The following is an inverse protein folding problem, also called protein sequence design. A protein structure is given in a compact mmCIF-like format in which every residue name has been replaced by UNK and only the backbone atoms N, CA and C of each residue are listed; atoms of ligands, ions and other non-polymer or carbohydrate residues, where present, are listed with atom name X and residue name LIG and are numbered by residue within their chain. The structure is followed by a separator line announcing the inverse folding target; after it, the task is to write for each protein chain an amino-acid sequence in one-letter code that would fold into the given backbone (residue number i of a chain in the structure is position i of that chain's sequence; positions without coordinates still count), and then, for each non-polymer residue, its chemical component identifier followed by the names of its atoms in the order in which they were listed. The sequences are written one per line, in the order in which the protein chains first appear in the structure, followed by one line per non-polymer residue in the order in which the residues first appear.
data_IF_584261683185
#
_entry.id   IF_584261683185
#
_cell.length_a   1.000
_cell.length_b   1.000
_cell.length_c   1.000
_cell.angle_alpha   90.00
_cell.angle_beta   90.00
_cell.angle_gamma   90.00
#
_symmetry.space_group_name_H-M   'P 1'
#
loop_
_entity.id
_entity.type
_entity.pdbx_description
1 polymer ?
#
# COMPACT_ATOMS: atom_id res chain seq x y z
N UNK A 1 -9.48 56.40 -26.19
CA UNK A 1 -8.71 55.60 -25.20
C UNK A 1 -8.94 54.41 -24.14
N UNK A 2 -9.59 53.84 -25.26
CA UNK A 2 -10.27 52.59 -24.24
C UNK A 2 -10.44 51.23 -25.17
N UNK A 3 -9.89 50.93 -26.01
CA UNK A 3 -9.80 49.64 -26.63
C UNK A 3 -8.62 48.91 -26.39
N UNK A 4 -7.57 49.81 -26.02
CA UNK A 4 -6.45 48.33 -25.69
C UNK A 4 -6.15 48.04 -24.34
N UNK A 5 -6.95 48.73 -23.21
CA UNK A 5 -6.97 48.14 -21.82
C UNK A 5 -7.97 46.57 -22.04
N UNK A 6 -8.87 46.75 -22.78
CA UNK A 6 -9.72 45.41 -22.79
C UNK A 6 -8.80 44.12 -23.83
N UNK A 7 -8.17 44.58 -24.01
CA UNK A 7 -7.68 43.21 -25.08
C UNK A 7 -6.58 43.06 -24.16
N UNK A 8 -5.53 44.08 -23.51
CA UNK A 8 -4.75 43.37 -22.88
C UNK A 8 -5.45 42.40 -21.61
N UNK A 9 -6.17 42.76 -20.84
CA UNK A 9 -7.14 42.09 -19.94
C UNK A 9 -7.26 40.32 -20.38
N UNK A 10 -8.00 40.57 -21.68
CA UNK A 10 -8.35 39.51 -22.53
C UNK A 10 -7.41 38.48 -22.53
N UNK A 11 -6.19 38.92 -22.72
CA UNK A 11 -5.52 38.26 -23.44
C UNK A 11 -4.34 37.57 -22.17
N UNK A 12 -4.40 38.16 -20.97
CA UNK A 12 -3.88 38.05 -19.47
C UNK A 12 -5.07 36.57 -19.19
N UNK A 13 -5.81 37.01 -19.07
CA UNK A 13 -7.08 35.70 -18.60
C UNK A 13 -6.74 34.35 -19.74
N UNK A 14 -6.88 34.53 -20.80
CA UNK A 14 -6.62 33.55 -21.81
C UNK A 14 -4.89 32.76 -21.67
N UNK A 15 -4.19 33.44 -21.40
CA UNK A 15 -3.22 32.95 -20.54
C UNK A 15 -2.53 32.13 -19.22
N UNK A 16 -3.22 32.80 -18.28
CA UNK A 16 -3.78 31.94 -17.04
C UNK A 16 -4.49 31.07 -17.04
N UNK A 17 -5.86 30.64 -18.21
CA UNK A 17 -6.56 29.63 -18.58
C UNK A 17 -5.70 28.06 -19.34
N UNK A 18 -4.78 29.20 -19.97
CA UNK A 18 -4.19 27.81 -20.62
C UNK A 18 -2.89 27.58 -19.74
N UNK A 19 -2.45 28.07 -18.88
CA UNK A 19 -1.98 27.34 -17.75
C UNK A 19 -2.50 26.31 -16.89
N UNK A 20 -3.65 27.26 -16.49
CA UNK A 20 -4.41 25.95 -15.64
C UNK A 20 -4.58 24.93 -16.44
N UNK A 21 -4.93 24.81 -17.68
CA UNK A 21 -5.18 23.55 -18.68
C UNK A 21 -4.41 22.71 -18.42
N UNK A 22 -2.62 23.47 -18.74
CA UNK A 22 -1.73 22.75 -19.11
C UNK A 22 -1.12 22.10 -17.60
N UNK A 23 -1.27 22.94 -16.58
CA UNK A 23 -1.15 22.32 -15.02
C UNK A 23 -2.01 21.15 -14.96
N UNK A 24 -3.41 20.59 -15.94
CA UNK A 24 -4.11 19.98 -15.70
C UNK A 24 -3.77 19.03 -16.19
N UNK A 25 -3.32 19.30 -17.53
CA UNK A 25 -2.52 17.92 -18.91
C UNK A 25 -1.78 17.27 -18.09
N UNK A 26 -0.72 18.48 -17.04
CA UNK A 26 0.84 17.68 -16.64
C UNK A 26 0.21 16.69 -15.87
N UNK A 27 -1.26 16.34 -15.04
CA UNK A 27 -0.94 15.40 -14.28
C UNK A 27 -1.35 14.25 -15.00
N UNK A 28 0.08 13.23 -15.49
CA UNK A 28 0.22 11.92 -15.98
C UNK A 28 -0.37 11.79 -14.85
N UNK A 29 -1.30 10.69 -15.19
CA UNK A 29 -1.85 9.20 -13.83
C UNK A 29 -0.66 8.48 -13.66
N UNK A 30 -0.15 8.25 -12.71
CA UNK A 30 0.49 7.34 -12.60
C UNK A 30 -0.22 5.71 -12.61
N UNK A 31 0.77 4.99 -13.51
CA UNK A 31 0.16 3.84 -13.67
C UNK A 31 -0.67 2.84 -12.25
N UNK A 32 -1.23 2.13 -12.33
CA UNK A 32 -1.75 1.95 -11.88
C UNK A 32 -0.84 0.82 -10.43
N UNK A 33 -1.04 0.80 -9.26
CA UNK A 33 -0.11 -0.08 -8.61
C UNK A 33 -0.39 -1.46 -8.63
N UNK A 34 0.42 -2.60 -9.15
CA UNK A 34 0.50 -3.65 -9.23
C UNK A 34 -0.18 -4.26 -8.42
N UNK A 35 -1.47 -4.92 -8.59
CA UNK A 35 -2.07 -6.37 -7.57
C UNK A 35 -2.72 -5.19 -6.69
N UNK A 36 -3.14 -4.01 -6.85
CA UNK A 36 -3.80 -3.30 -5.78
C UNK A 36 -5.29 -3.90 -5.43
N UNK A 37 -5.54 -3.71 -4.17
CA UNK A 37 -6.51 -4.66 -3.64
C UNK A 37 -7.40 -3.46 -2.48
N UNK A 38 -8.62 -3.26 -2.68
CA UNK A 38 -8.97 -2.53 -1.20
C UNK A 38 -9.56 -3.64 -0.91
N UNK A 39 -9.09 -4.34 0.35
CA UNK A 39 -9.64 -5.44 0.82
C UNK A 39 -10.73 -5.36 1.76
N UNK A 40 -11.02 -4.08 2.40
CA UNK A 40 -12.01 -3.69 3.23
C UNK A 40 -11.96 -1.96 3.47
N UNK A 41 -12.66 -1.19 4.40
CA UNK A 41 -12.78 0.34 4.51
C UNK A 41 -11.35 0.39 5.51
N UNK A 42 -10.59 -0.68 5.96
CA UNK A 42 -9.48 -0.28 7.08
C UNK A 42 -8.15 -0.76 6.17
N UNK A 43 -8.33 -1.56 5.25
CA UNK A 43 -6.80 -1.70 4.46
C UNK A 43 -7.03 -2.26 3.49
N UNK A 44 -6.21 -1.53 2.40
CA UNK A 44 -5.40 -1.98 1.02
C UNK A 44 -4.29 -2.32 0.70
N UNK A 45 -4.00 -3.11 0.06
CA UNK A 45 -2.92 -4.01 -0.62
C UNK A 45 -2.68 -3.99 -1.84
N UNK A 46 -1.73 -4.22 -2.01
CA UNK A 46 -0.91 -3.86 -3.48
C UNK A 46 1.12 -4.18 -3.55
N UNK A 47 1.46 -3.90 -4.71
CA UNK A 47 2.69 -3.98 -5.62
C UNK A 47 3.68 -2.54 -4.63
N UNK A 48 4.48 -2.81 -5.14
CA UNK A 48 5.42 -1.49 -4.60
C UNK A 48 4.72 0.21 -5.18
N UNK A 49 4.47 1.05 -4.73
CA UNK A 49 4.20 2.42 -4.81
C UNK A 49 5.05 3.16 -5.65
N UNK A 50 4.72 4.32 -6.19
CA UNK A 50 5.64 5.64 -6.28
C UNK A 50 5.09 6.20 -5.92
N UNK A 51 5.72 7.27 -5.58
CA UNK A 51 5.74 8.54 -4.83
C UNK A 51 3.73 9.44 -4.97
N UNK A 52 3.70 9.48 -6.10
CA UNK A 52 2.35 10.13 -6.77
C UNK A 52 1.24 8.66 -6.13
N UNK A 53 1.35 7.56 -5.73
CA UNK A 53 0.25 7.13 -5.64
C UNK A 53 0.45 7.04 -4.22
N UNK A 54 1.52 7.48 -2.77
CA UNK A 54 1.57 7.88 -2.06
C UNK A 54 0.76 8.54 -1.46
N UNK A 55 1.30 9.63 -2.49
CA UNK A 55 0.48 11.20 -1.87
C UNK A 55 -1.25 10.91 -2.33
N UNK A 56 -1.92 10.12 -3.66
CA UNK A 56 -3.33 9.83 -3.54
C UNK A 56 -3.12 8.75 -2.55
N UNK A 57 -2.76 8.16 -1.83
CA UNK A 57 -3.71 7.16 -0.75
C UNK A 57 -3.99 7.71 0.61
N UNK A 58 -3.01 8.99 0.64
CA UNK A 58 -3.25 9.85 1.74
C UNK A 58 -4.61 10.74 1.56
N UNK A 59 -4.59 11.02 0.63
CA UNK A 59 -5.91 12.17 -0.05
C UNK A 59 -7.45 11.11 0.01
N UNK A 60 -6.65 9.35 -0.06
CA UNK A 60 -8.32 8.53 0.38
C UNK A 60 -8.27 8.27 1.75
N UNK A 61 -7.42 9.00 2.65
CA UNK A 61 -7.37 8.61 4.29
C UNK A 61 -6.72 7.60 4.76
N UNK A 62 -5.59 6.87 4.16
CA UNK A 62 -4.56 6.11 4.33
C UNK A 62 -3.84 6.62 5.51
N UNK A 63 -3.80 6.14 6.42
CA UNK A 63 -2.95 6.62 7.98
C UNK A 63 -1.29 6.45 7.79
N UNK A 64 -1.01 4.65 7.55
CA UNK A 64 0.07 4.08 7.36
C UNK A 64 0.38 3.26 6.29
N UNK A 65 1.42 3.34 6.41
CA UNK A 65 2.19 1.98 4.98
C UNK A 65 3.09 1.16 5.82
N UNK A 66 2.65 0.43 5.52
CA UNK A 66 3.52 -1.26 5.74
C UNK A 66 4.02 -1.83 4.93
N UNK A 67 5.73 -1.73 4.54
CA UNK A 67 6.22 -2.33 3.61
C UNK A 67 7.19 -3.75 4.25
N UNK A 68 6.60 -4.66 3.30
CA UNK A 68 7.58 -5.92 3.76
C UNK A 68 8.37 -6.39 2.61
N UNK A 69 9.35 -5.29 1.59
CA UNK A 69 10.50 -5.56 1.16
C UNK A 69 11.26 -4.89 2.41
N UNK A 70 12.56 -6.31 2.30
CA UNK A 70 14.03 -5.73 2.43
C UNK A 70 14.71 -4.49 2.05
N UNK A 71 15.54 -4.15 2.80
CA UNK A 71 16.07 -2.68 2.10
C UNK A 71 16.99 -3.00 0.88
N UNK A 72 17.07 -4.22 0.93
CA UNK A 72 18.31 -4.20 -0.53
C UNK A 72 17.63 -4.69 -1.83
N UNK A 73 16.22 -4.67 -1.45
CA UNK A 73 15.67 -4.68 -2.96
C UNK A 73 14.82 -3.08 -2.94
N UNK A 74 14.87 -2.30 -2.42
CA UNK A 74 14.44 -0.99 -2.08
C UNK A 74 14.96 0.35 -2.21
N UNK A 75 14.87 1.37 -2.63
CA UNK A 75 15.17 2.59 -1.75
C UNK A 75 14.57 2.74 -0.23
N UNK A 76 14.39 1.61 0.87
CA UNK A 76 13.58 2.28 2.22
C UNK A 76 13.26 3.58 2.35
N UNK A 77 14.61 4.07 2.62
CA UNK A 77 14.34 5.61 3.17
C UNK A 77 14.08 6.53 2.70
N UNK A 78 13.94 6.15 1.37
CA UNK A 78 13.43 7.33 0.17
C UNK A 78 11.73 7.53 0.65
N UNK A 79 11.35 6.09 0.33
CA UNK A 79 9.91 5.67 0.46
C UNK A 79 9.42 6.39 1.76
N UNK A 80 10.07 5.85 2.75
CA UNK A 80 10.00 6.42 4.11
C UNK A 80 10.05 7.83 4.02
N UNK A 81 10.70 8.60 3.74
CA UNK A 81 10.66 10.21 3.99
C UNK A 81 9.53 10.73 3.05
N UNK A 82 9.13 10.37 1.88
CA UNK A 82 7.99 10.67 1.44
C UNK A 82 6.95 10.22 1.93
N UNK A 83 6.70 9.16 2.91
CA UNK A 83 5.53 8.86 3.73
C UNK A 83 5.47 9.64 4.93
N UNK A 84 6.49 9.78 5.21
CA UNK A 84 6.44 11.27 6.64
C UNK A 84 6.55 12.41 5.91
N UNK A 85 6.74 12.65 5.19
CA UNK A 85 6.58 14.17 4.57
C UNK A 85 5.05 14.19 4.15
N UNK A 86 4.89 13.28 3.37
CA UNK A 86 2.66 13.18 3.32
C UNK A 86 1.83 13.03 5.14
N UNK A 87 2.59 13.50 6.14
CA UNK A 87 2.31 12.84 7.32
C UNK A 87 1.13 11.20 6.94
N UNK A 88 2.16 10.07 6.72
CA UNK A 88 1.63 9.08 6.46
C UNK A 88 2.95 8.51 7.79
N UNK A 89 2.06 7.18 8.72
CA UNK A 89 2.94 6.55 10.04
C UNK A 89 3.94 5.51 8.36
N UNK A 90 4.89 5.20 8.45
CA UNK A 90 5.96 4.36 7.87
C UNK A 90 6.46 3.06 8.71
N UNK A 91 5.99 2.07 8.23
CA UNK A 91 6.91 0.72 8.78
C UNK A 91 7.36 -0.13 7.71
N UNK A 92 8.61 -0.66 7.88
CA UNK A 92 9.34 -1.40 7.58
C UNK A 92 9.50 -2.98 8.06
N UNK A 93 8.65 -4.34 7.40
CA UNK A 93 8.86 -5.49 8.18
C UNK A 93 9.98 -5.76 7.04
N UNK A 94 11.34 -6.30 7.56
CA UNK A 94 12.26 -6.99 5.45
C UNK A 94 12.30 -8.30 5.79
N UNK A 95 10.78 -8.99 5.23
CA UNK A 95 10.79 -10.10 4.84
C UNK A 95 11.40 -10.13 3.65
N UNK A 96 12.50 -11.42 3.82
CA UNK A 96 12.99 -12.57 2.90
C UNK A 96 12.29 -13.13 1.89
N UNK A 97 12.20 -12.65 1.02
CA UNK A 97 11.24 -13.37 0.07
C UNK A 97 11.04 -15.30 0.27
N UNK A 98 12.44 -15.70 0.35
CA UNK A 98 12.88 -17.59 0.43
C UNK A 98 12.49 -17.70 1.95
N UNK A 99 12.53 -16.58 2.40
CA UNK A 99 13.27 -16.97 3.85
C UNK A 99 12.44 -16.18 4.72
N UNK A 100 10.72 -16.34 5.04
CA UNK A 100 10.24 -15.56 6.02
C UNK A 100 10.10 -16.31 7.18
N UNK A 101 9.78 -15.03 8.47
CA UNK A 101 10.09 -15.55 9.54
C UNK A 101 9.36 -14.89 10.90
N UNK A 102 8.88 -15.80 11.63
CA UNK A 102 7.66 -15.94 12.46
C UNK A 102 7.73 -14.48 13.18
N UNK A 103 8.78 -14.16 14.02
CA UNK A 103 8.99 -12.74 14.38
C UNK A 103 8.43 -11.50 13.35
N UNK A 104 8.16 -11.71 12.23
CA UNK A 104 8.10 -11.15 10.89
C UNK A 104 6.66 -10.64 10.90
N UNK A 105 5.62 -12.08 11.15
CA UNK A 105 4.47 -12.22 10.91
C UNK A 105 3.89 -11.87 12.79
N UNK A 106 4.44 -11.59 13.65
CA UNK A 106 4.28 -11.32 14.86
C UNK A 106 4.06 -10.03 14.59
N UNK A 107 4.92 -8.95 14.21
CA UNK A 107 4.90 -8.07 13.56
C UNK A 107 3.64 -7.06 13.19
N UNK A 108 3.72 -7.77 11.67
CA UNK A 108 2.99 -7.81 11.01
C UNK A 108 1.51 -7.45 11.74
N UNK A 109 1.05 -8.52 12.70
CA UNK A 109 0.07 -8.70 13.51
C UNK A 109 -0.25 -7.47 14.36
N UNK A 110 0.81 -7.45 15.38
CA UNK A 110 0.85 -5.93 15.93
C UNK A 110 0.54 -4.91 15.26
N UNK A 111 1.43 -4.32 13.92
CA UNK A 111 0.97 -2.90 13.29
C UNK A 111 -0.53 -2.93 12.99
N UNK A 112 -1.09 -4.17 12.60
CA UNK A 112 -2.16 -4.69 11.79
C UNK A 112 -3.64 -4.16 12.86
N UNK A 113 -2.89 -4.81 13.95
CA UNK A 113 -4.04 -4.54 15.21
C UNK A 113 -3.89 -3.40 15.95
N UNK A 114 -3.36 -2.34 15.80
CA UNK A 114 -3.42 -0.92 16.09
C UNK A 114 -4.05 -0.23 15.49
N UNK A 115 -5.12 0.18 15.90
CA UNK A 115 -5.94 1.52 15.36
C UNK A 115 -5.78 2.87 14.60
N UNK A 116 -4.50 3.06 15.59
CA UNK A 116 -3.53 4.40 14.36
C UNK A 116 -2.93 4.57 13.79
N UNK A 117 -3.02 2.86 13.37
CA UNK A 117 -2.28 2.81 11.74
C UNK A 117 -3.25 2.59 10.78
N UNK A 118 -4.60 2.78 10.75
CA UNK A 118 -5.59 2.13 10.11
C UNK A 118 -6.79 3.49 9.81
N UNK A 119 -7.03 3.90 8.15
CA UNK A 119 -6.40 2.54 7.11
C UNK A 119 -5.08 2.83 6.79
N UNK A 120 -4.76 1.18 6.22
CA UNK A 120 -3.26 1.35 6.30
C UNK A 120 -3.13 0.41 4.66
N UNK A 121 -2.39 1.13 4.05
CA UNK A 121 -1.58 0.52 2.87
C UNK A 121 -0.75 -0.63 3.41
N UNK A 122 -0.41 -1.79 2.54
CA UNK A 122 0.46 -2.94 3.46
C UNK A 122 0.83 -3.13 1.30
N UNK A 123 2.05 -2.95 1.46
CA UNK A 123 2.55 -3.56 -0.08
C UNK A 123 4.13 -4.66 0.12
N UNK A 124 4.66 -5.27 -1.37
CA UNK A 124 6.18 -5.75 -1.31
C UNK A 124 6.11 -4.91 -3.04
N UNK A 125 6.84 -5.92 -3.25
CA UNK A 125 7.20 -6.05 -4.71
C UNK A 125 5.66 -6.22 -5.78
N UNK A 126 5.31 -7.09 -5.25
CA UNK A 126 4.01 -7.60 -6.33
C UNK A 126 3.00 -7.91 -5.58
N UNK A 127 2.54 -7.89 -3.97
CA UNK A 127 1.57 -7.93 -3.78
C UNK A 127 2.12 -9.78 -3.03
N UNK A 128 2.83 -10.74 -3.70
CA UNK A 128 2.95 -11.90 -2.90
C UNK A 128 3.40 -11.92 -1.33
N UNK A 129 4.41 -11.87 -1.03
CA UNK A 129 4.67 -11.64 0.39
C UNK A 129 3.26 -10.98 1.85
N UNK A 130 2.55 -10.14 0.67
CA UNK A 130 1.00 -9.47 1.41
C UNK A 130 0.58 -10.27 1.45
N UNK A 131 -0.11 -11.76 0.39
CA UNK A 131 -0.93 -12.22 0.82
C UNK A 131 -1.14 -13.44 1.56
N UNK A 132 0.81 -14.04 1.83
CA UNK A 132 1.07 -15.05 3.08
C UNK A 132 0.47 -14.27 4.32
N UNK A 133 1.10 -13.17 4.59
CA UNK A 133 0.76 -12.50 5.61
C UNK A 133 -0.29 -11.31 6.03
N UNK A 134 -1.16 -11.36 5.22
CA UNK A 134 -2.87 -11.52 4.99
C UNK A 134 -3.53 -12.26 5.24
N UNK A 135 -2.81 -13.93 4.92
CA UNK A 135 -4.14 -15.01 5.19
C UNK A 135 -3.68 -15.37 6.59
N UNK A 136 -2.49 -15.16 7.10
CA UNK A 136 -2.59 -15.30 8.68
C UNK A 136 -2.92 -14.15 9.61
N UNK A 137 -3.14 -13.33 9.33
CA UNK A 137 -3.71 -12.24 10.07
C UNK A 137 -5.71 -12.48 9.74
N UNK A 138 -5.92 -13.05 8.74
CA UNK A 138 -7.50 -13.53 7.99
C UNK A 138 -7.91 -14.77 9.23
N UNK A 139 -7.35 -15.35 9.29
CA UNK A 139 -7.20 -16.61 10.18
C UNK A 139 -7.04 -16.30 11.72
N UNK A 140 -6.45 -15.77 12.08
CA UNK A 140 -5.71 -15.31 13.60
C UNK A 140 -6.59 -14.38 14.14
N UNK A 141 -7.17 -13.10 13.81
CA UNK A 141 -7.45 -12.08 14.00
C UNK A 141 -9.54 -11.81 13.54
N UNK A 142 -9.56 -12.26 12.08
CA UNK A 142 -10.93 -11.92 11.75
C UNK A 142 -11.81 -13.01 11.90
N UNK A 143 -11.35 -14.58 12.29
CA UNK A 143 -12.05 -15.78 12.71
C UNK A 143 -12.53 -16.91 11.23
N UNK A 144 -11.61 -16.43 9.88
CA UNK A 144 -11.93 -17.09 8.81
C UNK A 144 -11.21 -18.20 8.88
N UNK A 145 -11.56 -19.52 7.53
CA UNK A 145 -10.85 -20.81 8.08
C UNK A 145 -10.30 -20.47 7.19
N UNK A 146 -9.24 -21.26 7.07
CA UNK A 146 -7.62 -21.24 6.61
C UNK A 146 -8.26 -21.30 4.86
N UNK A 147 -8.78 -22.08 4.02
CA UNK A 147 -9.08 -22.01 3.31
C UNK A 147 -10.05 -20.84 2.45
N UNK A 148 -10.90 -20.10 3.43
CA UNK A 148 -11.57 -18.65 3.02
C UNK A 148 -10.27 -17.80 2.97
N UNK A 149 -9.40 -17.78 3.62
CA UNK A 149 -8.16 -16.81 4.29
C UNK A 149 -7.51 -17.09 2.81
N UNK A 150 -6.79 -18.27 2.42
CA UNK A 150 -5.96 -18.34 0.97
C UNK A 150 -6.93 -17.95 -0.08
N UNK A 151 -8.11 -18.19 -0.54
CA UNK A 151 -8.77 -17.63 -1.65
C UNK A 151 -8.50 -16.18 -1.50
N UNK A 152 -9.01 -15.17 -0.64
CA UNK A 152 -8.81 -14.03 -0.67
C UNK A 152 -7.13 -13.98 -0.71
N UNK A 153 -6.16 -13.98 -0.13
CA UNK A 153 -4.67 -14.37 -0.44
C UNK A 153 -3.92 -14.57 -1.91
N UNK A 154 -4.56 -15.54 -2.71
CA UNK A 154 -4.39 -15.49 -4.06
C UNK A 154 -5.06 -14.03 -4.78
N UNK A 155 -5.80 -13.38 -4.43
CA UNK A 155 -6.58 -12.08 -4.88
C UNK A 155 -5.69 -11.32 -4.53
N UNK A 156 -5.05 -11.16 -3.25
CA UNK A 156 -4.10 -9.81 -3.28
C UNK A 156 -2.81 -10.00 -3.57
N UNK A 157 -2.09 -11.21 -4.21
CA UNK A 157 -1.47 -11.74 -4.54
C UNK A 157 -0.42 -12.83 -4.46
N UNK A 158 -1.21 -14.01 -3.32
CA UNK A 158 -0.14 -15.03 -2.91
C UNK A 158 0.24 -16.16 -4.24
N UNK A 159 0.87 -16.33 -5.78
CA UNK A 159 0.36 -17.16 -6.51
C UNK A 159 1.82 -17.73 -6.53
N UNK A 160 1.93 -18.79 -7.02
CA UNK A 160 3.35 -19.53 -7.54
C UNK A 160 4.53 -19.44 -6.31
N UNK A 161 4.07 -19.28 -4.96
CA UNK A 161 5.42 -19.22 -4.13
C UNK A 161 4.88 -19.98 -2.60
N UNK A 162 4.50 -21.53 -2.84
CA UNK A 162 4.21 -22.10 -2.04
C UNK A 162 4.84 -22.02 -0.50
N UNK A 163 6.25 -21.87 -0.60
CA UNK A 163 6.71 -22.05 0.25
C UNK A 163 6.26 -20.39 1.48
N UNK A 164 5.78 -19.39 0.43
CA UNK A 164 5.23 -18.65 1.44
C UNK A 164 3.77 -19.29 2.13
N UNK A 165 3.23 -19.82 1.22
CA UNK A 165 1.96 -20.37 1.82
C UNK A 165 1.92 -21.42 3.43
N UNK A 166 2.86 -22.41 2.78
CA UNK A 166 3.50 -23.14 3.74
C UNK A 166 3.52 -22.63 4.84
N UNK A 167 4.62 -21.30 4.81
CA UNK A 167 4.93 -20.39 6.16
C UNK A 167 3.71 -20.16 6.93
N UNK A 168 2.94 -19.32 5.92
CA UNK A 168 1.65 -18.99 6.64
C UNK A 168 0.56 -20.13 7.24
N UNK A 169 0.16 -21.43 6.60
CA UNK A 169 -0.07 -22.45 7.84
C UNK A 169 0.74 -22.69 8.38
N UNK A 170 1.70 -23.06 8.45
CA UNK A 170 2.41 -23.12 9.74
C UNK A 170 2.47 -22.70 10.97
N UNK A 171 2.85 -21.10 10.61
CA UNK A 171 2.53 -20.23 11.77
C UNK A 171 0.98 -20.04 12.14
N UNK A 172 -0.05 -20.36 11.32
CA UNK A 172 -1.13 -20.61 11.77
C UNK A 172 -1.61 -21.77 12.66
N UNK A 173 -1.23 -22.77 12.17
CA UNK A 173 -1.08 -23.91 13.14
C UNK A 173 -0.90 -23.80 14.72
N UNK A 174 0.71 -23.14 14.65
CA UNK A 174 1.54 -22.73 15.54
C UNK A 174 0.51 -21.86 16.91
N UNK A 175 -0.12 -21.08 15.91
CA UNK A 175 -0.57 -19.33 17.40
C UNK A 175 -2.36 -19.92 16.87
N UNK A 176 -3.02 -20.71 16.26
CA UNK A 176 -4.40 -20.64 16.19
C UNK A 176 -4.78 -21.20 18.29
N UNK A 177 -5.44 -20.81 18.56
CA UNK A 177 -5.78 -21.03 19.56
C UNK A 177 -6.84 -22.53 19.72
N UNK A 178 -5.96 -23.31 20.96
CA UNK A 178 -6.80 -24.74 20.17
C UNK A 178 -8.34 -25.24 21.60
N UNK A 179 -8.95 -25.01 20.48
CA UNK A 179 -10.10 -24.83 21.49
C UNK A 179 -10.57 -26.11 22.33
#
# INVERSE_FOLDING_TARGET
MTSTSKRESAAAVAALLLLFAAALAARQEAPPIRNFLRVNKEFCTGGQPRNEHLARLKEEGVRAVINLRPPAEHRAEEERAEAERLGLRYFNIPVVFREPKEEQATEFLKLTDDEANRPAFIHCTGAIRVGAFWMIRRVLRDGWTVEEAEKEAEKVGLREAPHLNEFARAYIEKHRKKD
#
